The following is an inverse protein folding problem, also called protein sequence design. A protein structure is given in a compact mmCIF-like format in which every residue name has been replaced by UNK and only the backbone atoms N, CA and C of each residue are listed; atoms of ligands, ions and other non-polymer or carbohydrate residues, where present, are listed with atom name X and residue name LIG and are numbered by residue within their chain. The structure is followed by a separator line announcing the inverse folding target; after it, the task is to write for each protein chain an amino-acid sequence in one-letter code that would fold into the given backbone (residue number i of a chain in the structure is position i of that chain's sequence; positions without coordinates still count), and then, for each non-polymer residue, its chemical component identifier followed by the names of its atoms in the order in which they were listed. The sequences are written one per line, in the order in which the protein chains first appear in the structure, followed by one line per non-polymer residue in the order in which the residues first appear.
data_IF_324568575015
#
_entry.id   IF_324568575015
#
_cell.length_a   1.000
_cell.length_b   1.000
_cell.length_c   1.000
_cell.angle_alpha   90.00
_cell.angle_beta   90.00
_cell.angle_gamma   90.00
#
_symmetry.space_group_name_H-M   'P 1'
#
loop_
_entity.id
_entity.type
_entity.pdbx_description
1 polymer ?
#
# COMPACT_ATOMS: atom_id res chain seq x y z
N UNK A 1 -12.76 -7.55 11.54
CA UNK A 1 -13.94 -8.11 11.06
C UNK A 1 -14.41 -9.04 12.19
N UNK A 2 -14.05 -9.00 13.15
CA UNK A 2 -15.37 -9.14 14.55
C UNK A 2 -15.08 -10.84 14.39
N UNK A 3 -14.64 -12.05 14.75
CA UNK A 3 -15.42 -12.99 15.11
C UNK A 3 -16.19 -13.08 15.95
N UNK A 4 -17.22 -14.10 15.04
CA UNK A 4 -18.17 -14.31 15.81
C UNK A 4 -18.53 -15.61 17.24
N UNK A 5 -18.14 -16.77 16.32
CA UNK A 5 -17.83 -18.00 16.98
C UNK A 5 -16.58 -18.74 16.49
N UNK A 6 -16.04 -19.68 17.41
CA UNK A 6 -15.21 -20.92 17.12
C UNK A 6 -15.40 -22.02 17.29
N UNK A 7 -14.87 -23.11 16.89
CA UNK A 7 -14.93 -24.31 17.00
C UNK A 7 -14.30 -24.82 18.48
N UNK A 8 -14.79 -25.52 19.13
CA UNK A 8 -14.48 -25.98 20.12
C UNK A 8 -13.50 -27.11 19.84
N UNK A 9 -12.54 -27.33 20.73
CA UNK A 9 -11.64 -28.60 20.78
C UNK A 9 -10.46 -28.74 20.03
N UNK A 10 -10.33 -27.54 19.15
CA UNK A 10 -8.87 -27.79 18.24
C UNK A 10 -8.17 -26.09 18.26
N UNK A 11 -7.40 -25.92 18.88
CA UNK A 11 -6.35 -24.53 18.89
C UNK A 11 -5.11 -25.13 17.61
N UNK A 12 -5.41 -24.75 16.31
CA UNK A 12 -3.40 -25.28 15.53
C UNK A 12 -2.70 -24.10 16.13
N UNK A 13 -1.77 -23.72 16.06
CA UNK A 13 -0.61 -23.09 15.59
C UNK A 13 -0.36 -23.18 14.42
N UNK A 14 -0.87 -21.42 14.24
CA UNK A 14 -1.37 -21.22 12.46
C UNK A 14 0.28 -20.32 12.41
N UNK A 15 0.96 -20.52 11.73
CA UNK A 15 2.45 -20.54 10.89
C UNK A 15 2.47 -19.60 9.43
N UNK A 16 1.33 -19.64 9.10
CA UNK A 16 1.17 -18.84 7.32
C UNK A 16 -0.05 -19.32 7.28
N UNK A 17 -0.62 -18.84 5.76
CA UNK A 17 -1.86 -18.55 5.00
C UNK A 17 -1.94 -19.50 4.03
N UNK A 18 -2.98 -20.30 3.48
CA UNK A 18 -2.87 -20.92 2.03
C UNK A 18 -4.15 -20.65 1.07
N UNK A 19 -4.78 -20.82 -0.21
CA UNK A 19 -6.06 -21.31 -0.74
C UNK A 19 -6.45 -22.78 0.07
N UNK A 20 -7.43 -22.65 0.12
CA UNK A 20 -8.10 -24.04 0.87
C UNK A 20 -7.99 -25.26 0.41
N UNK A 21 -7.62 -25.37 -1.20
CA UNK A 21 -7.08 -26.24 -2.46
C UNK A 21 -5.56 -27.10 -1.85
N UNK A 22 -4.93 -26.48 -1.33
CA UNK A 22 -3.58 -26.54 -1.31
C UNK A 22 -3.28 -26.27 0.38
N UNK A 23 -3.76 -26.10 1.41
CA UNK A 23 -3.65 -25.37 2.77
C UNK A 23 -2.69 -26.31 3.62
N UNK A 24 -1.80 -26.38 4.24
CA UNK A 24 -1.46 -27.75 5.19
C UNK A 24 -2.11 -27.29 6.65
N UNK A 25 -1.94 -28.32 7.43
CA UNK A 25 -2.37 -27.97 9.42
C UNK A 25 -1.65 -27.09 9.74
N UNK A 26 -0.58 -26.18 9.10
CA UNK A 26 -0.41 -24.94 10.19
C UNK A 26 -0.68 -23.85 9.54
N UNK A 27 -1.47 -24.17 7.97
CA UNK A 27 -1.91 -22.79 7.85
C UNK A 27 -3.50 -22.10 8.23
N UNK A 28 -3.76 -21.23 7.89
CA UNK A 28 -4.96 -20.25 7.65
C UNK A 28 -5.92 -19.82 6.20
N UNK A 29 -6.62 -20.60 6.04
CA UNK A 29 -7.13 -19.73 4.51
C UNK A 29 -8.67 -19.31 4.76
N UNK A 30 -9.65 -19.45 4.26
CA UNK A 30 -10.78 -18.33 4.02
C UNK A 30 -12.03 -19.06 3.28
N UNK A 31 -13.10 -18.93 3.31
CA UNK A 31 -14.15 -18.87 2.46
C UNK A 31 -15.43 -17.65 2.53
N UNK A 32 -16.08 -17.41 1.21
CA UNK A 32 -16.47 -16.36 0.89
C UNK A 32 -18.15 -17.23 0.20
N UNK A 33 -18.82 -16.54 1.33
CA UNK A 33 -20.52 -16.70 0.70
C UNK A 33 -21.06 -17.32 -0.79
N UNK A 34 -21.19 -18.03 -0.95
CA UNK A 34 -21.67 -18.89 -2.46
C UNK A 34 -20.25 -18.74 -3.28
N UNK A 35 -19.06 -19.01 -2.48
CA UNK A 35 -17.90 -19.43 -2.97
C UNK A 35 -17.82 -21.06 -3.66
N UNK A 36 -17.39 -21.33 -5.08
CA UNK A 36 -17.26 -22.54 -5.35
C UNK A 36 -16.24 -23.31 -4.93
N UNK A 37 -15.36 -23.01 -4.08
CA UNK A 37 -14.23 -23.85 -3.25
C UNK A 37 -15.21 -24.45 -1.79
N UNK A 38 -16.22 -24.23 -1.63
CA UNK A 38 -17.11 -24.72 -0.55
C UNK A 38 -16.66 -26.68 -0.43
N UNK A 39 -16.87 -27.37 -1.59
CA UNK A 39 -16.34 -28.41 -2.25
C UNK A 39 -14.66 -28.88 -1.55
N UNK A 40 -14.39 -27.72 -1.84
CA UNK A 40 -12.92 -28.15 -1.40
C UNK A 40 -12.30 -28.57 0.31
N UNK A 41 -13.50 -27.91 1.21
CA UNK A 41 -13.65 -28.11 2.81
C UNK A 41 -13.48 -29.47 3.12
N UNK A 42 -14.48 -30.48 2.18
CA UNK A 42 -14.36 -31.57 2.59
C UNK A 42 -12.97 -32.56 2.23
N UNK A 43 -11.90 -31.66 1.94
CA UNK A 43 -10.73 -32.88 0.92
C UNK A 43 -9.84 -32.19 1.78
N UNK A 44 -10.07 -30.50 2.29
CA UNK A 44 -8.85 -29.89 2.64
C UNK A 44 -7.71 -30.18 4.38
N UNK A 45 -6.37 -29.99 3.77
CA UNK A 45 -5.77 -30.15 5.46
C UNK A 45 -5.96 -29.13 6.00
N UNK A 46 -6.27 -28.31 5.86
CA UNK A 46 -6.23 -26.13 6.71
C UNK A 46 -5.83 -26.98 7.97
N UNK A 47 -5.33 -25.97 8.83
CA UNK A 47 -5.05 -26.14 10.32
C UNK A 47 -6.86 -25.33 10.52
N UNK A 48 -7.04 -23.99 9.86
CA UNK A 48 -7.80 -23.18 10.38
C UNK A 48 -8.39 -23.09 9.25
N UNK A 49 -9.96 -22.52 9.25
CA UNK A 49 -10.40 -21.93 8.31
C UNK A 49 -11.64 -20.59 8.60
N UNK A 50 -11.77 -19.03 8.57
CA UNK A 50 -12.08 -18.33 8.34
C UNK A 50 -13.54 -18.81 7.50
N UNK A 51 -15.04 -18.56 7.93
CA UNK A 51 -16.54 -19.11 7.47
C UNK A 51 -17.28 -17.84 7.49
N UNK A 52 -17.99 -17.73 6.63
CA UNK A 52 -19.37 -16.45 6.98
C UNK A 52 -20.21 -17.41 8.14
N UNK A 53 -21.15 -17.29 9.17
CA UNK A 53 -21.92 -17.84 10.09
C UNK A 53 -22.48 -18.23 9.75
N UNK A 54 -22.75 -19.68 8.78
CA UNK A 54 -23.61 -20.52 8.17
C UNK A 54 -23.53 -21.69 9.04
N UNK A 55 -24.52 -22.30 9.73
CA UNK A 55 -24.76 -23.95 10.09
C UNK A 55 -24.56 -24.83 9.36
N UNK A 56 -24.40 -24.80 7.78
CA UNK A 56 -23.93 -25.81 7.37
C UNK A 56 -22.38 -25.61 6.83
N UNK A 57 -21.48 -24.39 6.89
CA UNK A 57 -20.20 -25.01 6.72
C UNK A 57 -19.72 -24.79 8.14
N UNK A 58 -20.30 -24.73 9.53
CA UNK A 58 -19.81 -25.20 10.41
C UNK A 58 -20.34 -26.58 10.80
N UNK A 59 -20.92 -27.32 10.08
CA UNK A 59 -21.28 -28.44 10.24
C UNK A 59 -20.41 -29.10 9.44
N UNK A 60 -19.80 -28.84 8.22
CA UNK A 60 -19.08 -29.00 7.26
C UNK A 60 -17.88 -29.06 7.35
N UNK A 61 -17.27 -28.18 8.25
CA UNK A 61 -16.09 -27.99 9.18
C UNK A 61 -15.92 -28.92 9.94
N UNK A 62 -16.66 -29.24 10.86
CA UNK A 62 -16.37 -29.92 12.23
C UNK A 62 -16.66 -31.64 12.06
N UNK A 63 -17.13 -31.63 10.56
CA UNK A 63 -17.32 -32.97 9.94
C UNK A 63 -15.85 -33.52 9.89
N UNK A 64 -15.11 -32.61 9.04
CA UNK A 64 -13.97 -32.72 8.32
C UNK A 64 -12.94 -32.43 9.72
N UNK A 65 -13.42 -32.62 11.21
CA UNK A 65 -12.34 -32.10 11.75
C UNK A 65 -11.51 -30.50 11.72
N UNK A 66 -11.95 -29.81 11.82
CA UNK A 66 -11.28 -28.49 10.59
C UNK A 66 -11.18 -27.73 12.19
N UNK A 67 -10.45 -26.75 12.37
CA UNK A 67 -10.26 -25.53 13.43
C UNK A 67 -11.47 -24.75 12.47
N UNK A 68 -12.08 -23.71 13.15
CA UNK A 68 -12.83 -22.93 12.40
C UNK A 68 -13.24 -21.13 12.96
N UNK A 69 -13.20 -20.24 12.60
CA UNK A 69 -13.80 -19.27 13.12
C UNK A 69 -15.34 -18.21 12.20
N UNK A 70 -15.97 -18.29 12.46
CA UNK A 70 -17.42 -17.33 11.90
C UNK A 70 -16.84 -16.15 11.83
N UNK A 71 -17.01 -15.14 11.00
CA UNK A 71 -16.79 -13.59 10.75
C UNK A 71 -18.07 -13.08 10.21
N UNK A 72 -18.22 -11.39 10.19
CA UNK A 72 -18.87 -11.26 9.30
C UNK A 72 -18.41 -10.77 8.15
N UNK A 73 -17.38 -10.44 7.63
CA UNK A 73 -16.43 -10.95 6.42
C UNK A 73 -15.20 -11.59 6.85
N UNK A 74 -15.19 -12.76 6.20
CA UNK A 74 -14.09 -13.81 6.39
C UNK A 74 -13.12 -13.20 5.35
N UNK A 75 -12.61 -12.18 4.62
CA UNK A 75 -11.81 -11.74 3.61
C UNK A 75 -10.87 -11.04 4.46
N UNK A 76 -11.77 -10.10 4.90
CA UNK A 76 -11.45 -9.10 6.20
C UNK A 76 -10.48 -9.43 6.73
N UNK A 77 -11.44 -10.69 7.82
CA UNK A 77 -10.71 -11.38 8.51
C UNK A 77 -9.30 -12.02 8.14
N UNK A 78 -9.64 -12.67 7.59
CA UNK A 78 -7.81 -13.41 6.53
C UNK A 78 -7.31 -12.39 6.59
N UNK A 79 -6.96 -10.80 5.55
CA UNK A 79 -6.75 -9.55 5.49
C UNK A 79 -5.79 -9.09 6.92
N UNK A 80 -6.47 -9.35 7.81
CA UNK A 80 -6.34 -8.62 9.27
C UNK A 80 -5.15 -10.12 10.01
N UNK A 81 -5.49 -11.41 9.44
CA UNK A 81 -4.99 -12.33 10.13
C UNK A 81 -3.12 -12.42 9.16
N UNK A 82 -3.57 -12.35 8.34
CA UNK A 82 -2.50 -12.44 7.47
C UNK A 82 -1.09 -11.17 8.07
N UNK A 83 -1.43 -9.74 8.15
CA UNK A 83 -0.75 -8.60 8.81
C UNK A 83 0.04 -9.70 10.27
N UNK A 84 -1.09 -10.34 10.87
CA UNK A 84 -0.41 -10.97 12.32
C UNK A 84 0.48 -12.06 12.28
N UNK A 85 0.41 -12.95 10.76
CA UNK A 85 1.29 -13.99 10.56
C UNK A 85 2.25 -13.31 9.96
N UNK A 86 2.31 -12.92 9.41
CA UNK A 86 3.72 -11.39 8.63
C UNK A 86 3.52 -10.28 9.09
N UNK A 87 4.34 -10.07 10.14
CA UNK A 87 4.78 -8.90 10.75
C UNK A 87 5.86 -8.23 9.89
N UNK A 88 5.83 -6.72 9.35
CA UNK A 88 6.23 -6.32 8.26
C UNK A 88 7.50 -6.01 9.21
N UNK A 89 8.93 -6.16 9.00
CA UNK A 89 10.25 -6.07 9.35
C UNK A 89 10.35 -4.79 9.51
N UNK A 90 10.77 -4.16 11.33
CA UNK A 90 10.94 -2.91 11.79
C UNK A 90 12.33 -2.66 11.06
N UNK A 91 12.54 -1.79 10.45
CA UNK A 91 13.75 -1.08 10.18
C UNK A 91 14.19 -0.01 11.39
N UNK A 92 15.53 -0.07 11.86
CA UNK A 92 16.06 0.45 12.64
C UNK A 92 15.86 2.07 11.81
N UNK A 93 15.44 2.98 12.82
CA UNK A 93 15.78 4.46 12.58
C UNK A 93 17.00 4.90 12.50
N UNK A 94 17.43 5.86 11.75
CA UNK A 94 19.06 5.86 11.50
C UNK A 94 18.82 6.36 9.63
N UNK A 95 20.39 7.30 9.27
CA UNK A 95 20.26 7.48 8.08
C UNK A 95 21.66 6.54 7.74
N UNK A 96 21.63 6.08 6.33
CA UNK A 96 22.57 4.90 5.72
C UNK A 96 23.71 6.44 5.38
N UNK A 97 24.87 5.34 5.83
CA UNK A 97 26.35 6.63 5.23
C UNK A 97 26.37 6.96 4.07
N UNK A 98 25.50 5.85 2.92
CA UNK A 98 25.88 6.40 1.29
C UNK A 98 24.57 7.53 1.19
N UNK A 99 23.82 7.63 1.96
CA UNK A 99 22.51 8.48 1.47
C UNK A 99 23.14 9.99 1.58
N UNK A 100 22.63 10.92 0.20
CA UNK A 100 22.96 12.13 0.24
C UNK A 100 21.92 12.89 0.63
N UNK A 101 22.31 13.58 1.72
CA UNK A 101 20.65 14.37 1.99
C UNK A 101 21.16 15.92 2.27
N UNK A 102 20.46 16.82 2.11
CA UNK A 102 20.73 18.68 2.23
C UNK A 102 21.06 18.47 3.50
N UNK A 103 21.46 19.76 3.95
CA UNK A 103 21.84 20.21 5.24
C UNK A 103 20.18 21.04 5.74
N UNK A 104 19.19 21.41 5.14
CA UNK A 104 18.42 22.16 5.06
C UNK A 104 17.01 21.08 4.86
N UNK A 105 17.33 19.95 4.94
CA UNK A 105 16.37 18.63 5.26
C UNK A 105 16.06 18.20 6.48
N UNK A 106 15.19 18.51 6.78
CA UNK A 106 13.89 18.51 8.16
C UNK A 106 13.45 17.20 8.27
N UNK A 107 14.48 16.14 9.04
CA UNK A 107 13.73 14.61 9.74
C UNK A 107 13.04 14.74 10.71
N UNK A 108 11.86 14.44 10.67
CA UNK A 108 10.97 13.51 11.97
C UNK A 108 12.01 12.29 12.69
N UNK A 109 11.26 12.32 14.15
CA UNK A 109 11.66 11.14 15.17
C UNK A 109 11.25 9.58 14.47
N UNK A 110 11.98 9.20 14.40
CA UNK A 110 11.94 7.60 14.03
C UNK A 110 12.39 7.30 12.47
N UNK A 111 12.57 8.52 11.58
CA UNK A 111 12.74 8.02 9.98
C UNK A 111 14.18 7.38 10.28
N UNK A 112 14.02 6.18 8.81
CA UNK A 112 14.80 5.47 8.56
C UNK A 112 15.02 5.65 7.05
N UNK A 113 16.33 5.84 6.89
CA UNK A 113 16.96 6.24 5.36
C UNK A 113 17.82 5.32 4.96
N UNK A 114 17.65 4.62 4.18
CA UNK A 114 18.34 3.62 3.39
C UNK A 114 19.40 3.66 2.35
N UNK A 115 19.92 3.18 2.36
CA UNK A 115 21.57 3.60 0.88
C UNK A 115 20.84 4.13 -0.21
N UNK A 116 21.87 4.98 -0.53
CA UNK A 116 21.65 5.43 -1.70
C UNK A 116 20.45 6.45 -2.22
N UNK A 117 20.00 6.55 -1.10
CA UNK A 117 18.51 7.95 -0.93
C UNK A 117 18.94 9.35 -1.25
N UNK A 118 18.74 10.32 -2.00
CA UNK A 118 18.34 11.61 -2.37
C UNK A 118 17.70 12.03 -1.50
N UNK A 119 18.12 13.42 -1.15
CA UNK A 119 16.77 14.16 -0.32
C UNK A 119 17.62 15.42 -0.75
N UNK A 120 16.67 16.34 -1.48
CA UNK A 120 17.02 17.95 -1.57
C UNK A 120 16.35 18.48 -0.54
N UNK A 121 16.87 20.05 -1.07
CA UNK A 121 16.10 21.20 -0.18
C UNK A 121 15.15 21.82 0.18
N UNK A 122 15.50 22.14 1.61
CA UNK A 122 13.80 22.65 2.31
C UNK A 122 13.00 21.20 2.16
N UNK A 123 13.03 20.14 2.36
CA UNK A 123 12.03 18.30 1.79
C UNK A 123 12.00 18.79 3.88
N UNK A 124 10.72 18.34 4.11
CA UNK A 124 10.35 17.96 4.87
C UNK A 124 9.84 16.71 5.50
N UNK A 125 10.32 15.33 5.89
CA UNK A 125 10.15 14.10 6.54
C UNK A 125 9.49 14.01 7.44
N UNK A 126 8.17 13.75 7.50
CA UNK A 126 7.68 13.10 9.12
C UNK A 126 7.91 12.31 9.66
N UNK A 127 7.89 11.73 10.92
CA UNK A 127 7.80 10.84 11.75
C UNK A 127 7.54 9.30 11.36
N UNK A 128 8.37 8.59 11.58
CA UNK A 128 8.20 7.28 11.49
C UNK A 128 8.23 6.66 9.89
N UNK A 129 8.09 7.67 9.15
CA UNK A 129 8.57 7.30 7.78
C UNK A 129 9.29 6.13 7.09
N UNK A 130 9.17 5.30 6.22
CA UNK A 130 10.71 4.73 6.17
C UNK A 130 11.08 5.26 4.50
N UNK A 131 12.15 5.20 4.37
CA UNK A 131 12.53 5.68 3.20
C UNK A 131 13.87 4.94 2.48
N UNK A 132 12.88 3.64 1.36
CA UNK A 132 14.38 2.60 1.00
C UNK A 132 14.81 3.02 0.35
N UNK A 133 16.07 1.83 -0.32
CA UNK A 133 17.28 2.19 -1.21
C UNK A 133 17.08 2.88 -2.39
N UNK A 134 17.82 3.85 -2.68
CA UNK A 134 17.19 4.69 -4.25
C UNK A 134 16.66 5.48 -3.85
N UNK A 135 15.72 5.87 -3.13
CA UNK A 135 14.46 7.07 -3.74
C UNK A 135 15.03 8.28 -3.52
N UNK A 136 14.58 9.15 -4.75
CA UNK A 136 15.22 9.99 -4.91
C UNK A 136 14.06 11.63 -4.61
N UNK A 137 13.89 12.42 -3.60
CA UNK A 137 13.14 13.06 -3.09
C UNK A 137 13.57 14.90 -3.60
N UNK A 138 13.14 15.46 -4.20
CA UNK A 138 13.65 16.45 -4.53
C UNK A 138 13.33 17.50 -3.62
N UNK A 139 13.68 19.03 -4.08
CA UNK A 139 13.43 20.33 -3.02
C UNK A 139 12.18 20.59 -2.67
N UNK A 140 11.83 21.67 -1.61
CA UNK A 140 10.57 21.56 -1.27
C UNK A 140 9.29 20.72 -1.62
N UNK A 141 9.72 18.99 -0.86
CA UNK A 141 9.13 18.26 -0.77
C UNK A 141 8.21 17.96 0.36
N UNK A 142 7.20 17.62 1.22
CA UNK A 142 6.72 18.09 2.46
C UNK A 142 5.74 16.47 2.17
N UNK A 143 6.74 15.43 3.07
CA UNK A 143 6.02 13.99 3.33
C UNK A 143 5.63 13.65 4.68
N UNK A 144 4.26 13.61 5.26
CA UNK A 144 4.02 13.08 6.43
C UNK A 144 4.27 12.32 7.23
N UNK A 145 3.86 11.39 7.88
CA UNK A 145 4.38 10.79 9.10
C UNK A 145 3.52 9.20 8.86
N UNK A 146 4.57 8.39 9.24
CA UNK A 146 4.41 6.80 8.79
C UNK A 146 4.26 6.30 6.93
N UNK A 147 4.84 7.08 6.58
CA UNK A 147 4.74 6.85 5.02
C UNK A 147 5.83 5.57 4.48
N UNK A 148 5.27 5.02 3.98
CA UNK A 148 6.84 4.21 3.10
C UNK A 148 6.92 4.48 2.08
N UNK A 149 8.13 4.73 1.56
CA UNK A 149 8.98 5.17 -0.06
C UNK A 149 9.38 3.79 -0.54
N UNK A 150 8.96 3.43 -1.07
CA UNK A 150 9.75 2.10 -1.84
C UNK A 150 10.88 2.33 -2.83
N UNK A 151 11.57 1.31 -2.51
CA UNK A 151 12.86 1.45 -3.30
C UNK A 151 12.99 2.21 -5.31
N UNK A 152 13.75 3.05 -5.19
CA UNK A 152 13.54 3.91 -7.01
C UNK A 152 12.57 4.74 -7.04
N UNK A 153 11.48 5.04 -6.24
CA UNK A 153 10.41 5.59 -6.46
C UNK A 153 11.11 7.38 -6.14
N UNK A 154 10.42 8.36 -7.11
CA UNK A 154 10.26 10.07 -7.03
C UNK A 154 9.62 10.82 -6.80
N UNK A 155 10.23 11.78 -5.66
CA UNK A 155 9.13 12.66 -5.83
C UNK A 155 9.47 13.89 -6.37
N UNK A 156 9.04 14.55 -7.37
CA UNK A 156 9.39 15.55 -7.70
C UNK A 156 9.28 16.88 -7.25
N UNK A 157 9.93 17.91 -6.92
CA UNK A 157 9.69 19.46 -6.53
C UNK A 157 8.16 19.90 -6.51
N UNK A 158 8.07 20.24 -4.82
CA UNK A 158 6.61 20.79 -4.22
C UNK A 158 5.69 19.73 -4.03
N UNK A 159 5.93 18.39 -4.43
CA UNK A 159 4.81 17.52 -3.70
C UNK A 159 4.31 17.63 -2.29
N UNK A 160 3.37 17.61 -2.10
CA UNK A 160 2.79 16.92 -0.29
C UNK A 160 2.05 16.19 -0.40
N UNK A 161 2.76 15.00 0.52
CA UNK A 161 2.24 13.69 0.50
C UNK A 161 1.52 13.67 2.30
N UNK A 162 0.62 13.23 2.29
CA UNK A 162 -0.11 13.31 3.66
C UNK A 162 0.36 11.70 4.38
N UNK A 163 -0.23 11.00 5.33
CA UNK A 163 0.33 10.50 6.58
C UNK A 163 -0.25 9.23 5.98
N UNK A 164 0.65 8.00 5.93
CA UNK A 164 0.43 6.82 5.62
C UNK A 164 0.40 5.95 4.40
N UNK A 165 0.74 7.47 3.86
CA UNK A 165 0.93 7.37 2.12
C UNK A 165 2.11 6.12 1.83
N UNK A 166 1.74 5.33 0.70
CA UNK A 166 2.55 3.53 0.03
C UNK A 166 3.12 4.56 -0.92
N UNK A 167 4.04 4.20 -1.14
CA UNK A 167 4.55 4.62 -2.71
C UNK A 167 5.54 3.43 -3.54
N UNK A 168 4.64 3.24 -4.38
CA UNK A 168 5.55 1.13 -4.52
C UNK A 168 6.75 1.68 -5.61
N UNK A 169 7.67 1.13 -5.57
CA UNK A 169 8.65 0.81 -6.25
C UNK A 169 9.09 1.14 -7.66
N UNK A 170 9.53 2.25 -8.10
CA UNK A 170 9.86 2.79 -9.57
C UNK A 170 8.62 3.70 -9.72
N UNK A 171 8.18 4.08 -8.59
CA UNK A 171 6.80 4.90 -9.13
C UNK A 171 6.61 6.53 -8.83
N UNK A 172 6.82 7.48 -9.90
CA UNK A 172 7.05 8.92 -10.38
C UNK A 172 5.96 9.75 -9.55
N UNK A 173 5.88 11.03 -9.02
CA UNK A 173 4.87 11.34 -8.37
C UNK A 173 5.56 13.12 -8.58
N UNK A 174 4.62 13.85 -9.03
CA UNK A 174 5.00 14.94 -9.56
C UNK A 174 5.77 15.03 -11.02
N UNK A 175 5.75 14.47 -11.83
CA UNK A 175 6.32 14.58 -13.10
C UNK A 175 5.68 15.81 -13.78
N UNK A 176 6.34 16.59 -14.62
CA UNK A 176 5.65 17.33 -15.65
C UNK A 176 4.61 16.65 -16.51
N UNK A 177 3.34 17.19 -16.66
CA UNK A 177 2.01 16.81 -17.30
C UNK A 177 2.56 16.93 -18.68
N UNK A 178 2.04 16.22 -19.85
CA UNK A 178 1.84 16.47 -21.54
C UNK A 178 1.58 17.36 -21.74
N UNK A 179 1.93 18.92 -21.32
CA UNK A 179 1.66 20.19 -22.11
C UNK A 179 2.48 20.84 -23.62
N UNK A 180 2.45 20.37 -24.40
CA UNK A 180 2.58 21.76 -25.35
C UNK A 180 1.44 22.08 -26.23
N UNK A 181 2.01 23.37 -26.78
CA UNK A 181 1.11 24.25 -27.62
C UNK A 181 1.75 24.20 -29.21
N UNK A 182 1.03 23.55 -30.59
CA UNK A 182 1.03 24.02 -31.66
C UNK A 182 1.41 25.04 -32.26
N UNK A 183 2.55 25.35 -33.32
CA UNK A 183 3.22 27.09 -33.32
C UNK A 183 3.71 26.74 -34.78
N UNK A 184 3.57 27.69 -35.87
CA UNK A 184 4.52 27.42 -37.08
C UNK A 184 5.68 27.02 -36.72
N UNK A 185 6.62 27.08 -35.94
CA UNK A 185 7.59 26.36 -35.90
C UNK A 185 8.00 24.88 -35.32
N UNK A 186 6.84 24.68 -34.99
CA UNK A 186 6.99 22.92 -34.13
C UNK A 186 5.80 23.20 -32.91
N UNK A 187 6.37 22.39 -32.35
CA UNK A 187 5.54 21.98 -30.53
C UNK A 187 6.39 22.82 -29.32
N UNK A 188 5.79 23.98 -29.17
CA UNK A 188 6.00 24.27 -27.71
C UNK A 188 5.92 24.27 -26.41
N UNK A 189 6.66 23.49 -25.98
CA UNK A 189 6.49 23.23 -23.99
C UNK A 189 5.66 24.14 -23.47
N UNK A 190 4.66 23.91 -22.78
CA UNK A 190 4.44 25.06 -21.62
C UNK A 190 4.73 24.24 -20.30
N UNK A 191 5.74 25.13 -19.73
CA UNK A 191 6.01 24.59 -18.30
C UNK A 191 4.84 24.10 -17.21
N UNK A 192 5.27 22.95 -16.68
CA UNK A 192 3.91 22.37 -15.71
C UNK A 192 4.92 23.16 -14.28
N UNK A 193 4.44 24.06 -13.40
CA UNK A 193 4.97 24.34 -12.27
C UNK A 193 3.44 23.92 -11.20
N UNK A 194 2.80 23.37 -11.09
CA UNK A 194 2.03 23.00 -10.54
C UNK A 194 2.84 21.89 -9.61
N UNK A 195 2.17 21.59 -8.71
CA UNK A 195 2.42 20.55 -7.90
C UNK A 195 1.35 19.28 -7.58
N UNK A 196 1.93 18.18 -6.94
CA UNK A 196 0.49 16.95 -6.97
C UNK A 196 0.47 16.96 -4.63
N UNK A 197 -0.85 16.72 -4.94
CA UNK A 197 -0.83 16.46 -3.66
C UNK A 197 -1.08 14.94 -3.36
N UNK A 198 -0.78 14.19 -2.43
CA UNK A 198 -1.36 13.25 -2.00
C UNK A 198 -1.42 13.15 -0.83
N UNK A 199 -3.49 13.27 -0.43
CA UNK A 199 -3.60 13.05 0.78
C UNK A 199 -3.26 11.79 1.77
N UNK A 200 -3.64 11.56 3.08
CA UNK A 200 -3.87 10.44 4.13
C UNK A 200 -4.15 9.44 3.45
N UNK A 201 -2.95 7.89 3.66
CA UNK A 201 -3.51 6.25 3.36
C UNK A 201 -3.71 6.89 1.81
N UNK A 202 -2.82 7.31 0.79
CA UNK A 202 -3.04 7.05 -0.57
C UNK A 202 -1.91 6.13 -1.02
N UNK A 203 -2.15 4.68 -1.78
CA UNK A 203 -1.46 4.22 -2.41
C UNK A 203 -1.04 4.21 -3.80
N UNK A 204 0.43 4.10 -4.24
CA UNK A 204 0.47 4.26 -5.65
C UNK A 204 1.13 2.93 -5.62
N UNK A 205 0.63 2.48 -6.88
CA UNK A 205 1.45 0.81 -7.00
C UNK A 205 2.31 1.11 -8.23
N UNK A 206 3.27 0.04 -8.40
CA UNK A 206 4.63 0.26 -8.81
C UNK A 206 4.42 0.93 -10.05
N UNK A 207 5.76 1.98 -11.06
CA UNK A 207 5.77 2.27 -12.09
C UNK A 207 4.70 3.03 -12.31
N UNK A 208 3.78 3.40 -11.17
CA UNK A 208 2.54 4.15 -12.09
C UNK A 208 3.12 6.07 -11.64
N UNK A 209 2.72 6.48 -12.52
CA UNK A 209 3.05 8.47 -12.80
C UNK A 209 2.05 9.36 -12.32
N UNK A 210 2.36 9.78 -11.80
CA UNK A 210 1.25 11.16 -11.73
C UNK A 210 1.97 12.31 -11.62
N UNK A 211 1.12 13.11 -12.38
CA UNK A 211 1.74 14.26 -12.90
C UNK A 211 1.27 15.81 -12.75
N UNK A 212 2.35 16.80 -12.32
CA UNK A 212 1.33 17.99 -11.83
C UNK A 212 1.22 18.75 -13.48
N UNK A 213 0.08 19.69 -13.17
CA UNK A 213 -0.43 20.57 -14.15
C UNK A 213 0.45 22.16 -14.22
N UNK A 214 0.41 22.65 -15.67
CA UNK A 214 0.84 23.84 -15.75
C UNK A 214 0.83 24.97 -14.58
N UNK A 215 -0.60 24.75 -14.28
CA UNK A 215 -0.90 25.30 -12.76
C UNK A 215 -2.10 24.96 -11.78
N UNK A 216 -2.07 25.10 -10.62
CA UNK A 216 -2.68 24.68 -9.75
C UNK A 216 -2.15 23.50 -9.52
N UNK A 217 -2.64 21.96 -8.87
CA UNK A 217 -2.44 20.98 -8.53
C UNK A 217 -2.98 19.65 -8.95
N UNK A 218 -2.80 18.63 -8.65
CA UNK A 218 -3.24 17.53 -9.34
C UNK A 218 -3.45 16.21 -7.73
N UNK A 219 -4.56 16.41 -7.48
CA UNK A 219 -4.76 16.10 -5.94
C UNK A 219 -5.38 14.13 -6.25
N UNK A 220 -4.85 13.79 -5.22
CA UNK A 220 -5.81 12.39 -4.92
C UNK A 220 -6.04 12.30 -3.58
N UNK A 221 -7.54 12.18 -3.57
CA UNK A 221 -8.11 12.35 -2.13
C UNK A 221 -7.76 10.76 -1.25
N UNK A 222 -7.97 11.00 -0.24
CA UNK A 222 -7.62 10.16 1.28
C UNK A 222 -7.94 8.67 1.09
N UNK A 223 -7.09 8.02 1.38
CA UNK A 223 -7.16 6.24 0.88
C UNK A 223 -7.61 6.08 -0.14
N UNK A 224 -7.12 6.83 -1.51
CA UNK A 224 -7.27 6.15 -2.74
C UNK A 224 -6.24 5.31 -3.09
N UNK A 225 -6.25 4.61 -3.51
CA UNK A 225 -5.49 3.41 -4.36
C UNK A 225 -5.08 3.09 -5.78
N UNK A 226 -3.99 3.70 -6.21
CA UNK A 226 -3.57 3.28 -7.78
C UNK A 226 -2.83 1.90 -7.61
N UNK A 227 -3.53 1.36 -8.81
CA UNK A 227 -2.60 0.27 -9.27
C UNK A 227 -1.08 0.01 -9.75
N UNK A 228 -0.82 -0.61 -10.15
CA UNK A 228 0.71 -0.33 -11.03
C UNK A 228 0.32 -0.08 -12.59
N UNK A 229 1.64 0.65 -12.89
CA UNK A 229 1.26 0.99 -14.04
C UNK A 229 0.13 1.25 -14.55
N UNK A 230 -0.36 2.47 -13.84
CA UNK A 230 -1.15 3.66 -14.06
C UNK A 230 -0.59 4.73 -14.33
N UNK A 231 -1.29 5.61 -15.20
CA UNK A 231 -0.96 7.19 -15.35
C UNK A 231 -1.98 8.26 -14.97
N UNK A 232 -1.92 8.58 -14.06
CA UNK A 232 -2.36 9.49 -13.80
C UNK A 232 -2.38 11.28 -14.20
N UNK A 233 -3.01 11.84 -15.05
CA UNK A 233 -2.64 12.89 -16.17
C UNK A 233 -2.59 14.35 -14.93
N UNK A 234 -2.00 15.33 -15.44
CA UNK A 234 -2.05 16.26 -14.97
C UNK A 234 -3.75 17.29 -14.40
N UNK A 235 -4.07 17.62 -13.55
CA UNK A 235 -5.05 18.32 -13.30
C UNK A 235 -6.22 17.10 -12.62
N UNK A 236 -6.36 16.16 -12.31
CA UNK A 236 -6.81 15.22 -12.18
C UNK A 236 -7.47 15.67 -10.52
N UNK A 237 -8.48 15.03 -10.07
CA UNK A 237 -8.68 15.27 -8.68
C UNK A 237 -9.82 14.34 -8.35
N UNK A 238 -8.93 13.24 -7.45
CA UNK A 238 -10.18 12.08 -6.93
C UNK A 238 -10.86 12.37 -5.43
N UNK A 239 -12.02 11.74 -5.64
CA UNK A 239 -12.55 11.75 -4.29
C UNK A 239 -11.85 10.63 -3.07
N UNK A 240 -12.26 10.68 -2.17
CA UNK A 240 -11.83 9.59 -1.21
C UNK A 240 -12.15 8.34 -1.35
N UNK A 241 -11.25 7.58 -0.94
CA UNK A 241 -11.18 5.57 -0.76
C UNK A 241 -11.35 5.68 -2.87
N UNK A 242 -11.33 6.54 -4.00
CA UNK A 242 -10.94 5.80 -5.08
C UNK A 242 -10.36 4.59 -5.30
N UNK A 243 -10.69 3.83 -6.31
CA UNK A 243 -9.55 2.54 -6.91
C UNK A 243 -9.79 2.60 -8.07
N UNK A 244 -8.15 2.63 -8.70
CA UNK A 244 -7.62 2.88 -10.22
C UNK A 244 -6.85 1.72 -10.28
N UNK A 245 -7.02 1.19 -11.42
CA UNK A 245 -6.72 0.23 -12.12
C UNK A 245 -6.51 0.21 -13.51
#
# INVERSE_FOLDING_TARGET
AGILSVSSGRNPELRGAASLDCAQPDQLSFLEKGNALIANLETSSVGAVLIPDQADLKALAERNQLAWATCRDPRLAFAESLEQLHPRPTQSAGVHPSAVISDRVQLGAGVSVAANVTIGDDTRIGAQTLIHPGVVIYGDVEVGEGCELHANSVLHPGCRIGNGCVIHSNAVVGSEGFGFVPTARGWRKMPQTGLVVLEDGVEIGCGSTIDRPSVGETRLGAGTKVDNLVQIGHGVETGRGCALA
#
